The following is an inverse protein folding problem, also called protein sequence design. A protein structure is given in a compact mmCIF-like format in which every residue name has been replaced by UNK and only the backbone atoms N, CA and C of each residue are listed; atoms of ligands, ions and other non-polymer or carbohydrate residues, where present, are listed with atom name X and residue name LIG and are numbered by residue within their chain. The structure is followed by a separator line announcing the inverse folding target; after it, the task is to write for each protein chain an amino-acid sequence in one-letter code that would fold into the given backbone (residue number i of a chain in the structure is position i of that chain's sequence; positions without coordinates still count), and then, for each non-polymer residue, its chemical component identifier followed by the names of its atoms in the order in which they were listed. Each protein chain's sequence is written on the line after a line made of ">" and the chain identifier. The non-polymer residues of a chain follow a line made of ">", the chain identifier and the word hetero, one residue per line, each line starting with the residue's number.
data_IF_139867538940
#
_entry.id   IF_139867538940
#
_cell.length_a   1.000
_cell.length_b   1.000
_cell.length_c   1.000
_cell.angle_alpha   90.00
_cell.angle_beta   90.00
_cell.angle_gamma   90.00
#
_symmetry.space_group_name_H-M   'P 1'
#
loop_
_entity.id
_entity.type
_entity.pdbx_description
1 polymer ?
#
# COMPACT_ATOMS: atom_id res chain seq x y z
N UNK A 1 53.53 7.09 -17.78
CA UNK A 1 52.87 6.38 -17.97
C UNK A 1 52.18 5.76 -16.77
N UNK A 2 52.37 5.88 -15.09
CA UNK A 2 52.37 6.11 -13.81
C UNK A 2 50.80 7.00 -13.63
N UNK A 3 51.26 7.76 -13.86
CA UNK A 3 50.08 9.12 -13.27
C UNK A 3 49.10 8.98 -13.99
N UNK A 4 48.28 8.44 -15.31
CA UNK A 4 47.27 8.34 -16.14
C UNK A 4 46.61 6.93 -15.63
N UNK A 5 47.41 5.89 -15.43
CA UNK A 5 46.92 4.94 -14.69
C UNK A 5 46.37 5.09 -13.27
N UNK A 6 46.70 6.11 -12.50
CA UNK A 6 46.61 6.68 -11.17
C UNK A 6 45.05 7.09 -11.23
N UNK A 7 44.87 8.26 -12.41
CA UNK A 7 44.15 9.21 -12.71
C UNK A 7 42.92 8.18 -13.27
N UNK A 8 43.28 7.39 -14.16
CA UNK A 8 42.45 5.95 -14.92
C UNK A 8 41.09 5.39 -13.54
N UNK A 9 42.34 5.03 -13.06
CA UNK A 9 41.50 4.00 -11.61
C UNK A 9 40.40 5.19 -10.59
N UNK A 10 41.59 6.11 -10.41
CA UNK A 10 40.27 7.21 -9.72
C UNK A 10 39.19 7.66 -10.40
N UNK A 11 39.14 7.84 -11.61
CA UNK A 11 38.03 7.97 -12.20
C UNK A 11 37.16 6.82 -12.36
N UNK A 12 37.84 5.64 -12.50
CA UNK A 12 36.90 4.42 -12.64
C UNK A 12 36.28 4.41 -11.12
N UNK A 13 36.89 3.79 -10.06
CA UNK A 13 36.48 4.46 -8.71
C UNK A 13 35.30 4.98 -8.52
N UNK A 14 35.25 6.78 -8.95
CA UNK A 14 34.44 7.37 -8.61
C UNK A 14 32.97 7.33 -9.64
N UNK A 15 32.98 6.33 -10.70
CA UNK A 15 31.94 6.40 -11.98
C UNK A 15 31.61 4.50 -11.08
N UNK A 16 32.72 4.18 -10.46
CA UNK A 16 31.60 2.81 -9.86
C UNK A 16 31.09 3.15 -8.49
N UNK A 17 31.18 3.86 -8.10
CA UNK A 17 30.89 4.38 -6.64
C UNK A 17 29.39 5.09 -6.81
N UNK A 18 29.26 6.16 -7.41
CA UNK A 18 28.15 6.52 -8.26
C UNK A 18 27.41 5.45 -8.87
N UNK A 19 27.53 4.72 -9.41
CA UNK A 19 26.30 3.62 -10.10
C UNK A 19 26.15 2.92 -9.09
N UNK A 20 26.77 2.46 -8.39
CA UNK A 20 26.49 1.90 -7.09
C UNK A 20 25.21 2.45 -6.17
N UNK A 21 25.61 3.23 -5.81
CA UNK A 21 24.70 4.40 -5.15
C UNK A 21 23.56 4.64 -5.48
N UNK A 22 23.14 4.89 -7.18
CA UNK A 22 22.26 5.06 -7.80
C UNK A 22 21.54 3.35 -7.99
N UNK A 23 22.05 2.69 -8.15
CA UNK A 23 21.42 1.47 -8.14
C UNK A 23 20.69 0.65 -6.21
N UNK A 24 21.53 1.42 -5.22
CA UNK A 24 21.11 1.09 -3.80
C UNK A 24 19.82 2.27 -3.79
N UNK A 25 20.01 3.52 -4.47
CA UNK A 25 18.58 4.32 -4.01
C UNK A 25 17.60 3.77 -5.10
N UNK A 26 17.69 3.05 -6.05
CA UNK A 26 16.51 2.67 -6.70
C UNK A 26 16.15 1.50 -6.46
N UNK A 27 16.70 0.61 -6.07
CA UNK A 27 16.35 -1.13 -5.11
C UNK A 27 15.66 -0.54 -3.60
N UNK A 28 15.91 0.27 -3.31
CA UNK A 28 15.38 0.97 -2.05
C UNK A 28 14.24 1.55 -1.99
N UNK A 29 13.78 2.07 -2.78
CA UNK A 29 12.60 2.70 -3.55
C UNK A 29 12.00 1.79 -3.79
N UNK A 30 11.72 0.77 -4.34
CA UNK A 30 11.09 -0.57 -4.85
C UNK A 30 11.26 -1.36 -3.78
N UNK A 31 11.92 -1.63 -3.03
CA UNK A 31 11.93 -2.40 -1.80
C UNK A 31 10.75 -1.80 -1.07
N UNK A 32 10.73 -0.67 -0.50
CA UNK A 32 9.85 0.20 0.09
C UNK A 32 8.76 0.14 0.23
N UNK A 33 8.40 0.11 -1.55
CA UNK A 33 6.87 0.33 -1.72
C UNK A 33 6.28 -0.90 -1.91
N UNK A 34 7.29 -2.00 -2.07
CA UNK A 34 6.28 -3.52 -2.30
C UNK A 34 6.18 -4.24 -0.76
N UNK A 35 7.40 -3.31 0.16
CA UNK A 35 6.97 -3.72 1.85
C UNK A 35 5.89 -3.11 2.44
N UNK A 36 5.57 -1.76 2.15
CA UNK A 36 4.47 -0.45 2.65
C UNK A 36 2.99 -1.48 1.95
N UNK A 37 3.10 -1.78 0.78
CA UNK A 37 2.01 -2.57 0.58
C UNK A 37 1.74 -3.96 1.12
N UNK A 38 2.81 -5.07 1.29
CA UNK A 38 2.23 -5.72 1.87
C UNK A 38 1.62 -5.61 3.14
N UNK A 39 2.77 -5.15 4.19
CA UNK A 39 2.28 -4.53 5.13
C UNK A 39 0.64 -3.64 5.45
N UNK A 40 0.42 -3.44 4.54
CA UNK A 40 -1.08 -2.38 4.26
C UNK A 40 -1.72 -3.59 4.13
N UNK A 41 -1.42 -4.20 3.63
CA UNK A 41 -2.27 -5.88 2.91
C UNK A 41 -2.52 -6.93 4.45
N UNK A 42 -1.56 -7.15 5.34
CA UNK A 42 -1.11 -7.58 6.15
C UNK A 42 -2.29 -6.67 7.17
N UNK A 43 -2.50 -5.56 7.84
CA UNK A 43 -3.50 -4.90 8.43
C UNK A 43 -4.45 -5.06 7.49
N UNK A 44 -4.84 -4.87 7.01
CA UNK A 44 -5.87 -4.78 6.65
C UNK A 44 -6.49 -6.38 6.50
N UNK A 45 -6.05 -7.17 6.55
CA UNK A 45 -6.48 -8.73 6.70
C UNK A 45 -6.61 -9.25 8.05
N UNK A 46 -5.81 -8.87 8.69
CA UNK A 46 -5.81 -8.45 10.79
C UNK A 46 -6.99 -7.75 10.86
N UNK A 47 -7.43 -7.14 10.73
CA UNK A 47 -9.19 -6.38 10.59
C UNK A 47 -10.19 -6.96 10.32
N UNK A 48 -9.88 -7.58 8.72
CA UNK A 48 -11.30 -8.05 8.33
C UNK A 48 -11.07 -9.38 9.64
N UNK A 49 -9.95 -10.07 10.00
CA UNK A 49 -9.79 -11.27 10.76
C UNK A 49 -10.42 -11.21 11.79
N UNK A 50 -10.13 -9.98 12.28
CA UNK A 50 -10.53 -9.80 13.76
C UNK A 50 -12.19 -9.19 13.43
N UNK A 51 -13.09 -8.67 12.72
CA UNK A 51 -14.01 -8.29 12.46
C UNK A 51 -15.02 -9.57 12.38
N UNK A 52 -14.25 -10.37 11.83
CA UNK A 52 -14.88 -11.98 11.32
C UNK A 52 -15.38 -12.84 12.51
N UNK A 53 -13.96 -12.83 13.16
CA UNK A 53 -13.71 -13.50 14.58
C UNK A 53 -14.36 -13.32 15.40
N UNK A 54 -14.71 -11.43 15.67
CA UNK A 54 -15.86 -10.91 16.74
C UNK A 54 -17.21 -10.90 15.94
N UNK A 55 -17.30 -10.99 15.15
CA UNK A 55 -18.81 -10.78 14.55
C UNK A 55 -19.80 -12.03 15.26
N UNK A 56 -20.66 -11.13 16.48
CA UNK A 56 -21.79 -12.21 16.93
C UNK A 56 -22.27 -12.76 15.70
N UNK A 57 -23.03 -14.08 15.98
CA UNK A 57 -23.65 -15.01 15.50
C UNK A 57 -24.68 -14.27 14.40
N UNK A 58 -25.64 -12.73 15.17
CA UNK A 58 -26.44 -12.26 14.66
C UNK A 58 -25.92 -11.09 14.10
N UNK A 59 -24.57 -10.54 14.09
CA UNK A 59 -24.13 -8.96 12.86
C UNK A 59 -24.17 -9.03 11.73
N UNK A 60 -24.92 -8.34 11.11
CA UNK A 60 -25.45 -8.83 9.73
C UNK A 60 -24.53 -8.67 8.81
N UNK A 61 -23.43 -7.84 8.60
CA UNK A 61 -22.70 -7.26 7.33
C UNK A 61 -21.18 -7.15 7.91
N UNK A 62 -20.27 -8.42 7.75
CA UNK A 62 -18.73 -7.49 7.88
C UNK A 62 -18.85 -7.03 6.15
N UNK A 63 -17.98 -5.90 6.36
CA UNK A 63 -17.59 -5.40 4.99
C UNK A 63 -16.88 -6.36 4.47
N UNK A 64 -17.04 -6.80 3.32
CA UNK A 64 -16.24 -7.99 2.24
C UNK A 64 -14.27 -7.07 2.26
N UNK A 65 -13.45 -8.47 2.52
CA UNK A 65 -12.06 -8.01 2.31
C UNK A 65 -11.94 -7.05 1.64
N UNK A 66 -12.15 -6.88 0.37
CA UNK A 66 -11.89 -5.83 -0.84
C UNK A 66 -12.21 -4.21 -0.06
N UNK A 67 -13.07 -4.12 0.40
CA UNK A 67 -13.72 -2.75 0.66
C UNK A 67 -13.18 -2.52 2.09
N UNK A 68 -12.61 -3.71 2.84
CA UNK A 68 -11.43 -3.19 4.00
C UNK A 68 -10.23 -2.47 3.45
N UNK A 69 -9.85 -3.21 2.47
CA UNK A 69 -8.70 -3.15 1.48
C UNK A 69 -8.47 -1.78 1.03
N UNK A 70 -9.83 -1.53 0.67
CA UNK A 70 -9.66 -0.09 -0.28
C UNK A 70 -10.09 1.04 0.37
N UNK A 71 -10.50 0.87 1.82
CA UNK A 71 -10.51 1.72 3.02
C UNK A 71 -9.20 2.01 3.38
N UNK A 72 -8.36 1.07 3.98
CA UNK A 72 -6.98 1.25 4.30
C UNK A 72 -5.98 1.92 3.40
N UNK A 73 -6.45 1.05 1.86
CA UNK A 73 -5.44 2.09 1.14
C UNK A 73 -5.47 3.67 1.09
N UNK A 74 -6.61 4.02 0.76
CA UNK A 74 -7.35 5.41 1.03
C UNK A 74 -7.06 6.47 2.02
N UNK A 75 -7.02 5.70 3.16
CA UNK A 75 -6.96 6.40 4.83
C UNK A 75 -5.13 6.57 4.25
N UNK A 76 -4.02 5.81 4.69
CA UNK A 76 -3.12 6.00 4.70
C UNK A 76 -2.47 7.08 3.30
N UNK A 77 -2.75 6.49 1.82
CA UNK A 77 -2.70 7.66 0.84
C UNK A 77 -3.22 9.03 1.08
N UNK A 78 -4.41 8.78 2.00
CA UNK A 78 -4.56 10.78 2.98
C UNK A 78 -3.91 11.72 3.88
N UNK A 79 -3.25 10.18 4.91
CA UNK A 79 -2.22 10.71 5.85
C UNK A 79 -0.68 11.19 5.33
N UNK A 80 -0.33 10.39 3.91
CA UNK A 80 0.91 10.37 3.42
C UNK A 80 0.67 11.94 2.57
N UNK A 81 -0.24 12.64 2.30
CA UNK A 81 -0.70 13.49 2.01
C UNK A 81 -0.89 15.31 2.65
N UNK A 82 -0.70 14.87 4.05
CA UNK A 82 -1.26 15.67 4.98
C UNK A 82 -2.82 16.12 4.48
N UNK A 83 -3.46 15.27 4.07
CA UNK A 83 -4.91 15.40 3.44
C UNK A 83 -6.03 14.84 3.92
N UNK A 84 -5.84 14.45 5.66
CA UNK A 84 -6.88 13.68 6.39
C UNK A 84 -7.08 14.68 7.18
N UNK A 85 -8.79 14.78 6.81
CA UNK A 85 -9.57 15.80 7.65
C UNK A 85 -10.69 15.28 7.39
N UNK A 86 -11.41 15.71 8.65
CA UNK A 86 -12.62 15.43 9.01
C UNK A 86 -13.89 15.09 7.45
N UNK A 87 -13.36 15.92 6.76
CA UNK A 87 -14.67 16.10 5.51
C UNK A 87 -14.16 15.09 4.29
N UNK A 88 -12.84 14.42 4.86
CA UNK A 88 -12.16 13.60 3.55
C UNK A 88 -12.43 11.89 4.31
N UNK A 89 -12.33 11.95 5.76
CA UNK A 89 -12.95 10.65 6.26
C UNK A 89 -14.14 10.28 5.79
N UNK A 90 -15.24 11.33 5.86
CA UNK A 90 -16.45 11.35 5.77
C UNK A 90 -16.99 10.82 4.41
N UNK A 91 -15.49 11.63 3.49
CA UNK A 91 -16.08 11.07 2.27
C UNK A 91 -15.55 9.11 2.02
N UNK A 92 -14.76 8.84 2.31
CA UNK A 92 -14.09 7.36 2.38
C UNK A 92 -15.16 6.53 2.90
N UNK A 93 -15.82 6.99 4.02
CA UNK A 93 -16.87 5.82 4.78
C UNK A 93 -17.98 6.04 4.02
N UNK A 94 -18.22 6.98 3.19
CA UNK A 94 -19.71 7.29 2.60
C UNK A 94 -18.85 6.11 0.86
N UNK A 95 -17.91 6.49 0.49
CA UNK A 95 -17.29 5.42 -0.53
C UNK A 95 -17.69 3.86 -0.59
N UNK A 96 -16.68 3.46 0.83
CA UNK A 96 -16.96 2.51 1.25
C UNK A 96 -18.10 1.44 1.68
N UNK A 97 -19.09 2.27 1.91
CA UNK A 97 -20.45 2.15 1.98
C UNK A 97 -20.96 1.49 0.98
N UNK A 98 -21.08 2.42 -0.59
CA UNK A 98 -21.23 1.82 -1.98
C UNK A 98 -20.79 1.39 -2.44
N UNK A 99 -19.21 1.02 -1.96
CA UNK A 99 -18.46 -0.35 -2.78
C UNK A 99 -18.70 -1.41 -2.29
N UNK A 100 -19.17 -1.16 -0.82
CA UNK A 100 -20.25 -2.55 -0.09
C UNK A 100 -21.31 -3.07 -0.61
N UNK A 101 -22.09 -2.40 -1.00
CA UNK A 101 -23.50 -2.50 -1.68
C UNK A 101 -23.28 -3.23 -3.12
N UNK A 102 -22.10 -2.04 -4.22
CA UNK A 102 -21.98 -2.90 -5.40
C UNK A 102 -21.90 -4.03 -5.47
N UNK A 103 -20.49 -4.28 -4.45
CA UNK A 103 -20.47 -5.63 -4.12
C UNK A 103 -21.27 -6.85 -3.77
N UNK A 104 -22.11 -6.65 -2.80
CA UNK A 104 -22.99 -7.22 -2.19
C UNK A 104 -24.06 -7.77 -3.76
N UNK A 105 -24.51 -6.79 -4.15
CA UNK A 105 -25.03 -6.92 -5.64
C UNK A 105 -24.41 -7.67 -6.61
N UNK A 106 -23.07 -7.25 -6.94
CA UNK A 106 -22.82 -8.47 -7.62
C UNK A 106 -22.45 -9.50 -7.62
N UNK A 107 -22.44 -10.06 -6.12
CA UNK A 107 -22.47 -11.23 -6.08
C UNK A 107 -23.68 -11.80 -6.12
N UNK A 108 -24.52 -11.07 -5.68
CA UNK A 108 -26.23 -11.46 -6.20
C UNK A 108 -25.98 -11.84 -7.72
N UNK A 109 -26.12 -11.28 -8.56
CA UNK A 109 -26.45 -11.36 -9.69
C UNK A 109 -25.33 -12.65 -10.46
N UNK A 110 -24.26 -12.92 -9.74
CA UNK A 110 -23.40 -14.15 -9.87
C UNK A 110 -24.24 -15.48 -9.72
N UNK A 111 -24.80 -15.35 -8.53
CA UNK A 111 -25.82 -16.46 -7.81
C UNK A 111 -27.28 -17.07 -8.09
N UNK A 112 -27.62 -16.23 -9.71
CA UNK A 112 -28.69 -16.49 -10.12
C UNK A 112 -28.07 -16.88 -11.43
#
# INVERSE_FOLDING_TARGET
>A
MEATALIAGLIGAALGSLTSIGTLVVQNVFQNRRESKRLMFETAYKDYELRFLHAAENTPKIASFPVILAYHQKMIDLIEKDKLTPDSAAQILAAQVEMGEALQKAVQDLST
#
